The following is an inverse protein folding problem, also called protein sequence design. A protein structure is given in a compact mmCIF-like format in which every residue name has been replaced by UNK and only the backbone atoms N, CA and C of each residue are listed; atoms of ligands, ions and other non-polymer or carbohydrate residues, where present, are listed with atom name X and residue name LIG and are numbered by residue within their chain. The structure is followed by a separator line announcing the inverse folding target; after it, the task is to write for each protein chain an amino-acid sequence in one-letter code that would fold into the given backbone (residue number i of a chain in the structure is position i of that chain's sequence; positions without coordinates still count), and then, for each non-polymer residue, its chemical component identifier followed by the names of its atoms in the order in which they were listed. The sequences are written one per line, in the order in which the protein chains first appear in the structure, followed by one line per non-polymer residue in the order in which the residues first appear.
data_IF_150814965552
#
_entry.id   IF_150814965552
#
_cell.length_a   1.000
_cell.length_b   1.000
_cell.length_c   1.000
_cell.angle_alpha   90.00
_cell.angle_beta   90.00
_cell.angle_gamma   90.00
#
_symmetry.space_group_name_H-M   'P 1'
#
loop_
_entity.id
_entity.type
_entity.pdbx_description
1 polymer ?
#
# COMPACT_ATOMS: atom_id res chain seq x y z
N UNK A 1 -16.28 10.18 -0.57
CA UNK A 1 -16.20 11.12 -1.49
C UNK A 1 -16.25 12.38 -1.21
N UNK A 2 -15.22 13.28 -0.48
CA UNK A 2 -14.92 14.90 -0.50
C UNK A 2 -14.73 15.53 -1.16
N UNK A 3 -15.52 16.88 -1.60
CA UNK A 3 -15.40 18.20 -2.14
C UNK A 3 -13.49 18.40 -2.16
N UNK A 4 -12.97 17.97 -1.38
CA UNK A 4 -11.18 18.67 -1.16
C UNK A 4 -10.39 17.78 -1.71
N UNK A 5 -10.53 16.62 -2.63
CA UNK A 5 -9.76 15.69 -2.90
C UNK A 5 -9.08 16.14 -4.43
N UNK A 6 -7.64 16.86 -4.19
CA UNK A 6 -7.18 17.60 -5.44
C UNK A 6 -5.79 16.47 -6.09
N UNK A 7 -5.67 15.96 -7.09
CA UNK A 7 -4.14 15.89 -7.56
C UNK A 7 -3.13 16.53 -7.87
N UNK A 8 -1.87 16.98 -7.08
CA UNK A 8 -1.30 17.95 -7.28
C UNK A 8 0.22 17.20 -8.26
N UNK A 9 -0.14 17.88 -9.13
CA UNK A 9 1.04 17.45 -10.62
C UNK A 9 1.80 18.48 -10.25
N UNK A 10 3.02 18.64 -10.19
CA UNK A 10 4.38 19.36 -10.64
C UNK A 10 3.85 20.23 -12.09
N UNK A 11 4.51 21.39 -12.68
CA UNK A 11 4.60 21.63 -13.91
C UNK A 11 5.78 21.35 -14.78
N UNK A 12 6.71 20.83 -14.15
CA UNK A 12 7.88 19.77 -14.03
C UNK A 12 7.21 18.63 -14.90
N UNK A 13 6.84 18.08 -14.23
CA UNK A 13 5.82 16.51 -14.82
C UNK A 13 5.63 16.77 -15.89
N UNK A 14 4.49 17.52 -15.79
CA UNK A 14 3.76 17.36 -16.98
C UNK A 14 4.30 18.26 -18.10
N UNK A 15 5.02 19.16 -18.26
CA UNK A 15 5.66 19.68 -19.59
C UNK A 15 7.10 18.56 -19.60
N UNK A 16 7.54 17.65 -18.95
CA UNK A 16 8.84 16.84 -19.45
C UNK A 16 8.19 15.50 -19.57
N UNK A 17 7.33 14.97 -19.12
CA UNK A 17 6.78 13.70 -19.86
C UNK A 17 5.69 13.51 -20.78
N UNK A 18 5.29 12.57 -21.69
CA UNK A 18 4.94 12.27 -22.79
C UNK A 18 3.11 12.20 -21.84
N UNK A 19 2.07 12.73 -22.97
CA UNK A 19 1.02 12.19 -21.95
C UNK A 19 0.53 11.33 -21.84
N UNK A 20 0.46 10.31 -22.49
CA UNK A 20 0.49 8.56 -22.13
C UNK A 20 0.93 8.38 -20.51
N UNK A 21 2.41 8.88 -20.58
CA UNK A 21 2.83 8.74 -18.86
C UNK A 21 2.24 9.33 -17.78
N UNK A 22 1.85 10.53 -17.89
CA UNK A 22 1.48 11.58 -17.49
C UNK A 22 -0.12 11.02 -17.21
N UNK A 23 -0.89 10.44 -17.90
CA UNK A 23 -1.93 9.97 -17.55
C UNK A 23 -1.77 8.27 -16.52
N UNK A 24 -0.55 7.84 -17.13
CA UNK A 24 -0.64 6.20 -16.28
C UNK A 24 -0.06 6.80 -14.78
N UNK A 25 0.49 7.96 -14.27
CA UNK A 25 0.56 8.55 -13.33
C UNK A 25 -0.93 9.19 -12.15
N UNK A 26 -1.46 9.99 -13.44
CA UNK A 26 -2.57 10.43 -12.95
C UNK A 26 -3.50 9.26 -12.50
N UNK A 27 -3.82 7.94 -13.11
CA UNK A 27 -4.30 6.96 -13.05
C UNK A 27 -3.96 6.17 -11.79
N UNK A 28 -2.50 6.38 -11.51
CA UNK A 28 -2.02 5.85 -10.05
C UNK A 28 -2.60 6.33 -8.45
N UNK A 29 -2.77 7.96 -8.92
CA UNK A 29 -2.84 8.66 -8.01
C UNK A 29 -4.41 8.91 -7.47
N UNK A 30 -5.48 8.15 -8.78
CA UNK A 30 -6.87 7.96 -8.66
C UNK A 30 -6.68 6.67 -8.07
N UNK A 31 -6.23 5.41 -8.38
CA UNK A 31 -6.32 4.02 -7.48
C UNK A 31 -6.23 4.44 -5.89
N UNK A 32 -5.42 5.35 -5.78
CA UNK A 32 -5.07 5.49 -4.24
C UNK A 32 -6.64 6.53 -3.26
N UNK A 33 -6.94 6.68 -3.89
CA UNK A 33 -8.34 7.83 -3.64
C UNK A 33 -9.12 7.06 -3.82
N UNK A 34 -9.79 6.11 -4.73
CA UNK A 34 -10.50 5.01 -5.40
C UNK A 34 -10.59 3.37 -4.28
N UNK A 35 -9.50 3.38 -4.09
CA UNK A 35 -9.10 2.15 -3.23
C UNK A 35 -9.20 2.63 -1.86
N UNK A 36 -9.13 4.12 -1.13
CA UNK A 36 -9.19 4.29 0.45
C UNK A 36 -8.02 4.17 0.98
N UNK A 37 -6.91 3.75 -0.03
CA UNK A 37 -5.58 3.60 0.68
C UNK A 37 -5.05 4.16 2.30
N UNK A 38 -5.50 5.56 1.82
CA UNK A 38 -5.23 6.23 3.37
C UNK A 38 -5.82 6.01 4.61
N UNK A 39 -6.58 5.91 4.47
CA UNK A 39 -7.83 5.48 5.57
C UNK A 39 -7.31 3.92 6.03
N UNK A 40 -6.76 3.33 4.78
CA UNK A 40 -6.16 1.55 5.18
C UNK A 40 -4.77 1.95 5.55
N UNK A 41 -4.13 2.77 5.15
CA UNK A 41 -3.00 2.67 6.14
C UNK A 41 -3.20 3.18 7.44
N UNK A 42 -3.97 3.76 7.83
CA UNK A 42 -3.65 4.81 9.46
C UNK A 42 -4.63 3.44 9.89
N UNK A 43 -5.79 2.71 9.64
CA UNK A 43 -6.63 1.40 10.39
C UNK A 43 -5.14 0.64 10.41
N UNK A 44 -4.46 0.15 9.47
CA UNK A 44 -3.69 -0.77 9.87
C UNK A 44 -2.20 -0.91 11.08
N UNK A 45 -2.56 0.84 11.08
CA UNK A 45 -1.10 1.50 12.14
C UNK A 45 -1.91 1.34 13.59
N UNK A 46 -3.11 1.70 13.82
CA UNK A 46 -3.84 1.33 15.07
C UNK A 46 -4.02 -0.50 15.18
N UNK A 47 -4.35 -0.92 14.38
CA UNK A 47 -4.65 -2.20 14.49
C UNK A 47 -2.86 -3.10 15.07
N UNK A 48 -2.44 -2.36 14.31
CA UNK A 48 -0.59 -3.05 14.85
C UNK A 48 -0.32 -2.45 16.32
N UNK A 49 -0.65 -1.25 16.74
CA UNK A 49 -0.95 -0.35 17.93
C UNK A 49 -1.55 -1.65 18.93
N UNK A 50 -2.72 -1.85 19.06
CA UNK A 50 -3.67 -2.48 19.90
C UNK A 50 -3.46 -4.04 19.99
N UNK A 51 -2.44 -4.37 18.59
CA UNK A 51 -2.11 -6.59 18.65
C UNK A 51 -0.93 -6.29 19.92
N UNK A 52 -0.15 -5.16 19.30
CA UNK A 52 1.09 -5.11 20.09
C UNK A 52 0.98 -5.20 21.67
N UNK A 53 -0.14 -4.14 22.05
CA UNK A 53 -0.77 -4.12 23.68
C UNK A 53 -0.97 -4.96 23.89
N UNK A 54 -1.75 -6.23 23.13
CA UNK A 54 -2.48 -7.68 23.83
C UNK A 54 -1.19 -8.58 23.83
N UNK A 55 -0.40 -8.43 23.07
CA UNK A 55 1.28 -9.26 23.13
C UNK A 55 1.90 -9.34 24.12
N UNK A 56 2.15 -7.86 24.22
CA UNK A 56 2.90 -7.56 25.66
C UNK A 56 2.64 -7.22 26.82
N UNK A 57 1.29 -6.84 27.36
CA UNK A 57 0.51 -7.13 28.34
C UNK A 57 0.35 -8.27 28.94
N UNK A 58 0.38 -9.31 28.63
CA UNK A 58 1.36 -10.65 29.62
C UNK A 58 2.51 -10.68 29.89
N UNK A 59 3.42 -9.90 29.26
CA UNK A 59 4.64 -10.05 29.77
C UNK A 59 5.46 -8.93 30.14
N UNK A 60 4.70 -7.47 30.58
CA UNK A 60 4.78 -6.51 31.34
C UNK A 60 5.31 -6.91 32.51
N UNK A 61 5.30 -7.41 33.53
CA UNK A 61 6.15 -8.23 34.74
C UNK A 61 7.74 -8.15 34.00
N UNK A 62 7.96 -9.12 33.19
CA UNK A 62 9.00 -9.48 32.33
C UNK A 62 9.80 -8.36 31.48
N UNK A 63 9.24 -7.68 30.84
CA UNK A 63 9.27 -6.60 30.03
C UNK A 63 9.54 -5.40 29.49
N UNK A 64 8.50 -5.13 30.98
CA UNK A 64 7.92 -3.66 31.19
C UNK A 64 8.10 -2.57 31.61
N UNK A 65 9.39 -2.76 32.64
CA UNK A 65 9.82 -1.63 33.42
C UNK A 65 10.97 -0.61 32.61
N UNK A 66 10.79 -1.38 31.75
CA UNK A 66 11.95 -0.14 30.53
C UNK A 66 11.05 0.04 29.28
N UNK A 67 10.09 1.58 29.50
CA UNK A 67 9.48 2.19 28.50
C UNK A 67 10.49 2.10 27.02
N UNK A 68 11.70 2.22 26.96
CA UNK A 68 11.85 2.24 26.11
C UNK A 68 12.21 0.63 25.24
N UNK A 69 12.31 -0.43 25.79
CA UNK A 69 12.13 -1.72 25.22
C UNK A 69 10.63 -1.66 24.55
N UNK A 70 9.76 -1.40 25.00
CA UNK A 70 8.21 -0.91 24.48
C UNK A 70 8.23 -0.48 23.18
N UNK A 71 8.71 0.91 23.69
CA UNK A 71 8.62 1.70 22.43
C UNK A 71 9.56 1.39 21.01
N UNK A 72 10.58 0.70 21.39
CA UNK A 72 11.37 -0.05 20.51
C UNK A 72 10.70 -1.07 19.46
N UNK A 73 9.90 -2.08 20.20
CA UNK A 73 8.98 -3.09 20.05
C UNK A 73 7.93 -2.29 18.78
N UNK A 74 7.66 -1.30 19.69
CA UNK A 74 6.16 -0.49 19.07
C UNK A 74 6.69 -0.22 17.73
N UNK A 75 7.97 0.44 17.72
CA UNK A 75 8.36 1.18 16.25
C UNK A 75 9.11 -0.06 15.16
N UNK A 76 9.32 -0.93 15.53
CA UNK A 76 10.12 -1.95 14.90
C UNK A 76 8.70 -2.60 13.95
N UNK A 77 7.85 -3.42 14.90
CA UNK A 77 6.39 -3.68 14.53
C UNK A 77 5.71 -2.80 13.64
N UNK A 78 5.27 -1.97 14.09
CA UNK A 78 5.02 -0.14 12.39
C UNK A 78 6.04 -0.27 11.46
N UNK A 79 7.20 0.24 11.78
CA UNK A 79 7.81 -0.21 10.68
C UNK A 79 8.09 -0.99 9.75
N UNK A 80 8.15 -2.10 10.16
CA UNK A 80 8.01 -3.40 9.12
C UNK A 80 6.63 -3.72 8.53
N UNK A 81 5.61 -3.23 9.17
CA UNK A 81 4.20 -3.62 9.27
C UNK A 81 3.77 -3.15 8.47
N UNK A 82 3.49 -1.55 8.36
CA UNK A 82 3.21 -0.50 7.49
C UNK A 82 3.96 -0.26 6.49
N UNK A 83 5.35 -0.99 6.23
CA UNK A 83 6.11 -0.79 4.92
C UNK A 83 5.81 -1.91 4.16
N UNK A 84 5.53 -3.09 4.56
CA UNK A 84 5.08 -4.07 3.85
C UNK A 84 3.39 -4.06 3.63
N UNK A 85 2.54 -3.30 3.89
CA UNK A 85 1.42 -3.05 3.79
C UNK A 85 1.26 -1.85 2.70
N UNK A 86 1.94 -1.24 2.83
CA UNK A 86 2.19 0.63 1.89
C UNK A 86 2.48 -0.46 0.93
N UNK A 87 3.90 -1.14 0.26
CA UNK A 87 4.43 -1.85 -0.69
C UNK A 87 3.03 -2.70 -1.86
N UNK A 88 2.18 -3.04 -1.02
CA UNK A 88 0.58 -3.97 -1.69
C UNK A 88 -0.15 -2.89 -1.93
N UNK A 89 -0.32 -1.69 -1.39
CA UNK A 89 -1.06 -0.41 -2.08
C UNK A 89 -0.68 -0.13 -3.36
N UNK A 90 0.82 0.07 -3.49
CA UNK A 90 1.44 0.80 -3.93
C UNK A 90 1.15 -0.23 -5.32
N UNK A 91 1.28 -1.72 -5.44
CA UNK A 91 1.09 -2.44 -6.73
C UNK A 91 -0.31 -2.48 -7.08
N UNK A 92 -1.17 -2.48 -6.26
CA UNK A 92 -2.57 -2.12 -6.53
C UNK A 92 -2.64 -0.82 -7.32
N UNK A 93 -1.85 0.31 -6.71
CA UNK A 93 -2.15 1.29 -7.62
C UNK A 93 -1.77 0.98 -9.21
N UNK A 94 -0.56 0.93 -9.35
CA UNK A 94 0.34 0.20 -10.46
C UNK A 94 -0.63 0.03 -11.06
N UNK A 95 -1.00 -1.31 -11.15
CA UNK A 95 -1.86 -2.51 -11.38
C UNK A 95 -3.59 -2.00 -12.14
N UNK A 96 -3.84 -0.77 -11.45
CA UNK A 96 -5.01 0.01 -11.85
C UNK A 96 -4.39 0.76 -12.80
N UNK A 97 -3.45 1.27 -12.99
CA UNK A 97 -3.12 2.52 -13.95
C UNK A 97 -2.91 1.33 -15.07
N UNK A 98 -2.20 0.50 -14.52
CA UNK A 98 -2.33 -0.65 -16.16
C UNK A 98 -3.57 -1.38 -16.28
N UNK A 99 -4.57 -1.09 -15.86
CA UNK A 99 -6.14 -1.43 -16.21
C UNK A 99 -7.12 -0.24 -17.07
N UNK A 100 -6.21 1.07 -16.48
CA UNK A 100 -7.02 2.15 -17.23
C UNK A 100 -6.49 2.21 -18.42
N UNK A 101 -4.74 2.03 -18.65
CA UNK A 101 -4.61 2.22 -20.11
C UNK A 101 -4.91 0.97 -20.70
N UNK A 102 -5.43 -0.08 -20.38
CA UNK A 102 -5.62 -1.00 -21.40
C UNK A 102 -6.80 -0.66 -21.57
N UNK A 103 -7.11 -1.16 -23.21
CA UNK A 103 -8.15 -0.28 -24.03
C UNK A 103 -9.27 -2.01 -23.79
N UNK A 104 -10.40 -1.93 -23.63
CA UNK A 104 -11.51 -3.12 -22.90
C UNK A 104 -11.74 -3.71 -24.39
N UNK A 105 -11.78 -3.06 -25.60
CA UNK A 105 -11.68 -3.75 -26.49
C UNK A 105 -11.52 -5.01 -27.14
N UNK A 106 -9.45 -4.90 -26.57
CA UNK A 106 -9.16 -6.11 -26.40
C UNK A 106 -8.93 -7.23 -25.65
N UNK A 107 -9.89 -7.94 -25.60
CA UNK A 107 -9.68 -9.13 -24.89
C UNK A 107 -10.29 -9.25 -23.54
N UNK A 108 -10.37 -7.94 -23.13
CA UNK A 108 -10.40 -7.58 -21.41
C UNK A 108 -9.33 -8.34 -20.55
N UNK A 109 -7.80 -8.12 -21.31
CA UNK A 109 -7.09 -7.92 -20.39
C UNK A 109 -6.29 -6.93 -20.18
N UNK A 110 -4.85 -7.54 -19.50
CA UNK A 110 -3.93 -6.27 -19.40
C UNK A 110 -2.91 -6.34 -20.33
N UNK A 111 -2.94 -5.20 -21.35
CA UNK A 111 -2.31 -5.25 -22.35
C UNK A 111 -0.45 -4.85 -21.91
N UNK A 112 0.20 -5.34 -22.75
CA UNK A 112 1.50 -5.72 -22.35
C UNK A 112 1.96 -3.91 -23.16
N UNK A 113 1.44 -3.18 -23.86
CA UNK A 113 1.34 -1.97 -24.13
C UNK A 113 1.08 -1.07 -22.80
N UNK A 114 0.19 -1.41 -22.23
CA UNK A 114 -0.19 -0.54 -20.73
C UNK A 114 0.75 -0.43 -19.54
N UNK A 115 1.19 -1.81 -19.31
CA UNK A 115 2.29 -2.50 -18.33
C UNK A 115 3.49 -1.59 -19.03
N UNK A 116 4.09 -1.89 -20.06
CA UNK A 116 4.95 -0.84 -21.01
C UNK A 116 5.26 0.92 -20.29
N UNK A 117 3.98 1.20 -20.68
CA UNK A 117 3.73 2.90 -20.43
C UNK A 117 3.88 3.19 -18.75
N UNK A 118 2.75 2.10 -18.24
CA UNK A 118 3.22 2.51 -16.53
C UNK A 118 5.17 2.29 -16.14
N UNK A 119 5.53 1.76 -16.59
CA UNK A 119 6.87 1.26 -16.26
C UNK A 119 8.24 2.36 -16.59
N UNK A 120 7.25 2.72 -17.88
CA UNK A 120 8.09 3.57 -18.63
C UNK A 120 8.23 5.14 -17.68
N UNK A 121 6.58 5.58 -17.42
CA UNK A 121 6.39 6.69 -16.61
C UNK A 121 7.30 6.22 -15.18
N UNK A 122 7.23 5.11 -14.36
CA UNK A 122 7.98 5.25 -13.54
C UNK A 122 9.47 5.55 -13.19
N UNK A 123 10.17 4.90 -14.40
CA UNK A 123 11.67 5.32 -15.15
C UNK A 123 11.66 6.53 -15.08
N UNK A 124 10.94 7.07 -15.86
CA UNK A 124 11.33 8.55 -16.13
C UNK A 124 10.85 9.78 -14.95
N UNK A 125 10.04 9.50 -13.92
CA UNK A 125 10.08 9.88 -12.48
C UNK A 125 11.01 9.58 -11.71
N UNK A 126 11.88 8.15 -11.51
CA UNK A 126 12.65 7.78 -10.89
C UNK A 126 14.34 8.59 -11.49
N UNK A 127 14.49 8.91 -12.89
CA UNK A 127 15.29 9.80 -13.54
C UNK A 127 14.90 11.24 -13.36
N UNK A 128 13.85 12.00 -13.60
CA UNK A 128 13.61 13.14 -12.87
C UNK A 128 14.10 13.68 -11.41
N UNK A 129 14.19 12.38 -10.34
CA UNK A 129 14.34 12.69 -9.27
C UNK A 129 15.84 12.37 -8.64
N UNK A 130 16.82 12.10 -10.34
CA UNK A 130 18.22 11.66 -9.97
C UNK A 130 17.94 10.63 -9.28
N UNK A 131 17.23 9.43 -9.21
CA UNK A 131 17.23 8.09 -8.58
C UNK A 131 17.34 6.73 -9.03
N UNK A 132 18.65 6.21 -8.83
CA UNK A 132 18.81 4.59 -9.42
C UNK A 132 17.33 3.50 -9.43
N UNK A 133 16.47 3.08 -10.52
CA UNK A 133 15.71 2.26 -10.46
C UNK A 133 15.70 1.10 -9.00
N UNK A 134 16.98 0.85 -8.50
CA UNK A 134 17.17 -0.57 -7.85
C UNK A 134 17.15 0.70 -6.40
N UNK A 135 17.22 2.57 -6.16
CA UNK A 135 16.95 2.37 -4.86
C UNK A 135 15.91 1.90 -4.21
N UNK A 136 16.05 1.32 -2.86
CA UNK A 136 14.79 1.02 -2.05
C UNK A 136 14.20 1.89 -1.67
N UNK A 137 13.05 2.12 -1.75
CA UNK A 137 12.28 3.15 -0.55
C UNK A 137 11.27 2.43 0.61
N UNK A 138 11.81 2.67 1.77
CA UNK A 138 10.80 1.79 2.32
C UNK A 138 8.77 1.63 2.22
N UNK A 139 8.52 2.88 2.09
CA UNK A 139 7.06 2.78 1.71
C UNK A 139 6.56 2.30 0.48
N UNK A 140 7.31 2.67 -0.93
CA UNK A 140 7.29 2.08 -2.21
C UNK A 140 7.79 1.32 -2.78
N UNK A 141 8.62 0.79 -2.33
CA UNK A 141 9.87 -0.30 -2.83
C UNK A 141 10.57 0.41 -4.14
N UNK A 142 11.55 -0.75 -4.53
CA UNK A 142 12.19 0.03 -5.56
C UNK A 142 11.03 0.31 -7.03
N UNK A 143 11.93 1.11 -8.10
CA UNK A 143 11.33 0.99 -9.19
C UNK A 143 11.19 0.06 -10.26
N UNK A 144 12.54 -0.91 -9.88
CA UNK A 144 12.66 -1.73 -10.53
C UNK A 144 11.58 -3.37 -10.12
N UNK A 145 11.54 -3.13 -8.71
CA UNK A 145 11.12 -4.11 -7.86
C UNK A 145 9.12 -4.00 -8.15
N UNK A 146 8.50 -2.79 -8.75
CA UNK A 146 7.38 -2.27 -8.95
C UNK A 146 7.03 -2.60 -10.69
N UNK A 147 8.34 -2.28 -11.32
CA UNK A 147 8.37 -3.08 -12.26
C UNK A 147 8.03 -4.70 -12.96
N UNK A 148 8.81 -5.36 -12.11
CA UNK A 148 8.92 -6.81 -12.15
C UNK A 148 7.19 -7.21 -11.62
N UNK A 149 6.55 -6.83 -10.86
CA UNK A 149 5.34 -6.86 -10.26
C UNK A 149 4.25 -6.24 -11.36
N UNK A 150 4.71 -5.37 -11.92
CA UNK A 150 3.69 -5.14 -13.46
C UNK A 150 3.74 -5.99 -14.39
N UNK A 151 4.67 -6.54 -15.04
CA UNK A 151 5.04 -7.65 -15.90
C UNK A 151 4.45 -8.96 -15.53
N UNK A 152 4.10 -9.25 -13.84
CA UNK A 152 2.93 -10.61 -14.17
C UNK A 152 1.86 -11.01 -14.04
N UNK A 153 1.12 -8.52 -14.20
CA UNK A 153 -0.20 -9.04 -14.39
C UNK A 153 -0.80 -8.91 -15.97
N UNK A 154 0.22 -9.16 -16.93
CA UNK A 154 0.53 -9.37 -18.55
C UNK A 154 -0.73 -10.21 -18.41
N UNK A 155 -1.34 -10.18 -19.08
CA UNK A 155 -2.36 -11.09 -20.06
C UNK A 155 -3.60 -11.69 -18.80
N UNK A 156 -3.48 -10.94 -17.52
CA UNK A 156 -4.67 -11.37 -16.78
C UNK A 156 -5.75 -10.10 -16.59
N UNK A 157 -6.93 -10.75 -16.79
CA UNK A 157 -8.10 -10.35 -16.48
C UNK A 157 -8.19 -9.06 -15.89
N UNK A 158 -9.34 -8.18 -16.75
CA UNK A 158 -9.13 -6.57 -15.71
C UNK A 158 -9.98 -6.73 -14.74
N UNK A 159 -11.12 -7.47 -14.52
CA UNK A 159 -11.60 -7.62 -13.09
C UNK A 159 -11.88 -8.40 -12.31
N UNK A 160 -10.32 -8.82 -12.20
CA UNK A 160 -9.79 -9.69 -11.65
C UNK A 160 -8.33 -10.22 -11.17
N UNK A 161 -7.97 -9.20 -10.55
CA UNK A 161 -6.28 -9.27 -10.74
C UNK A 161 -5.75 -9.87 -9.41
N UNK A 162 -4.84 -10.81 -9.45
CA UNK A 162 -3.87 -10.96 -7.81
C UNK A 162 -3.76 -10.21 -6.80
N UNK A 163 -3.62 -9.12 -7.57
CA UNK A 163 -3.42 -7.81 -6.25
C UNK A 163 -4.37 -7.67 -5.71
N UNK A 164 -5.55 -7.52 -6.08
CA UNK A 164 -7.01 -6.67 -5.56
C UNK A 164 -7.24 -8.15 -4.53
N UNK A 165 -7.02 -9.16 -5.07
CA UNK A 165 -7.43 -10.68 -4.06
C UNK A 165 -6.76 -10.03 -2.80
N UNK A 166 -5.44 -10.28 -3.16
CA UNK A 166 -4.35 -9.94 -1.56
C UNK A 166 -4.86 -9.06 -1.12
N UNK A 167 -4.81 -7.67 -1.50
CA UNK A 167 -5.34 -5.86 -0.67
C UNK A 167 -6.39 -6.28 -0.38
N UNK A 168 -7.97 -6.85 -0.55
CA UNK A 168 -8.37 -7.28 0.12
C UNK A 168 -8.23 -8.33 1.46
N UNK A 169 -7.79 -9.27 0.85
CA UNK A 169 -7.28 -9.92 2.45
C UNK A 169 -6.54 -8.90 3.88
N UNK A 170 -5.90 -8.70 3.13
CA UNK A 170 -5.09 -7.40 3.89
C UNK A 170 -5.84 -6.62 5.07
N UNK A 171 -6.62 -6.33 3.68
CA UNK A 171 -7.55 -5.20 4.81
C UNK A 171 -8.94 -6.04 5.66
N UNK A 172 -9.10 -6.99 5.04
CA UNK A 172 -10.22 -8.12 6.26
C UNK A 172 -8.97 -8.47 7.84
N UNK A 173 -7.71 -8.83 7.44
CA UNK A 173 -6.27 -9.38 8.60
C UNK A 173 -6.91 -7.96 9.26
N UNK A 174 -6.82 -6.73 8.94
CA UNK A 174 -6.60 -5.29 9.80
C UNK A 174 -7.93 -5.39 10.55
N UNK A 175 -8.87 -5.27 9.79
CA UNK A 175 -10.03 -5.37 11.35
C UNK A 175 -10.38 -6.43 11.45
N UNK A 176 -10.15 -7.64 11.25
CA UNK A 176 -9.99 -8.95 12.32
C UNK A 176 -9.23 -8.37 13.62
N UNK A 177 -7.84 -8.00 13.36
CA UNK A 177 -6.76 -8.01 14.10
C UNK A 177 -7.02 -6.86 15.40
N UNK A 178 -7.82 -5.91 14.60
CA UNK A 178 -8.37 -4.64 15.51
C UNK A 178 -10.02 -4.99 16.60
N UNK A 179 -10.23 -5.95 15.87
CA UNK A 179 -11.74 -6.35 16.56
C UNK A 179 -11.35 -7.46 17.73
N UNK A 180 -10.07 -8.06 16.94
CA UNK A 180 -9.69 -8.94 18.35
C UNK A 180 -9.01 -8.23 19.89
N UNK A 181 -8.28 -7.26 18.96
CA UNK A 181 -7.93 -7.04 20.09
C UNK A 181 -8.47 -6.10 21.16
N UNK A 182 -9.00 -5.47 20.42
CA UNK A 182 -10.28 -4.56 21.24
C UNK A 182 -11.01 -5.70 21.90
N UNK A 183 -11.39 -6.39 21.98
CA UNK A 183 -12.14 -7.69 22.28
C UNK A 183 -11.52 -8.34 23.99
N UNK A 184 -10.31 -8.30 23.38
CA UNK A 184 -9.15 -8.74 24.34
C UNK A 184 -9.04 -7.74 25.60
N UNK A 185 -8.35 -6.63 24.96
CA UNK A 185 -8.15 -5.37 25.81
C UNK A 185 -9.74 -5.28 26.75
N UNK A 186 -10.78 -5.12 26.48
CA UNK A 186 -12.09 -4.98 27.04
C UNK A 186 -12.38 -6.32 28.15
N UNK A 187 -11.99 -7.18 27.76
CA UNK A 187 -12.51 -8.25 28.27
C UNK A 187 -11.25 -8.67 29.96
N UNK A 188 -9.98 -8.07 29.50
CA UNK A 188 -8.88 -7.82 30.17
C UNK A 188 -9.19 -7.09 31.72
N UNK A 189 -9.87 -6.16 30.88
CA UNK A 189 -10.71 -4.64 31.97
C UNK A 189 -11.46 -4.84 32.90
N UNK A 190 -12.58 -6.12 32.59
CA UNK A 190 -13.72 -6.30 33.14
C UNK A 190 -13.60 -7.45 33.78
N UNK A 191 -12.39 -7.82 34.01
CA UNK A 191 -12.10 -8.73 34.52
C UNK A 191 -12.97 -10.58 34.74
N UNK A 192 -13.73 -10.50 33.42
CA UNK A 192 -14.12 -12.03 32.65
C UNK A 192 -13.10 -12.86 32.45
N UNK A 193 -11.90 -12.67 32.35
CA UNK A 193 -10.81 -13.37 31.70
C UNK A 193 -9.99 -13.69 32.78
N UNK A 194 -10.11 -13.30 33.93
CA UNK A 194 -9.37 -13.92 35.35
C UNK A 194 -10.04 -15.13 35.98
#
# INVERSE_FOLDING_TARGET
TGRLRYIVLTETLVDTLPQEYTEAVMAHEVAHVRHVHIPWMFASIVAMVLMIEVVTTPFAHLLMDDVWIQLGLMLVTIGIGFGWISRRFEQQADAFAAVHLSDSSENDVVTLHSVTTVMNSLYSIASLNGAPANRYSWRHGSTAWRCRNLEQIIGCSLSSLPVDRLVSRIKLAIVLVGLISILILVSSSTGVLA
#
